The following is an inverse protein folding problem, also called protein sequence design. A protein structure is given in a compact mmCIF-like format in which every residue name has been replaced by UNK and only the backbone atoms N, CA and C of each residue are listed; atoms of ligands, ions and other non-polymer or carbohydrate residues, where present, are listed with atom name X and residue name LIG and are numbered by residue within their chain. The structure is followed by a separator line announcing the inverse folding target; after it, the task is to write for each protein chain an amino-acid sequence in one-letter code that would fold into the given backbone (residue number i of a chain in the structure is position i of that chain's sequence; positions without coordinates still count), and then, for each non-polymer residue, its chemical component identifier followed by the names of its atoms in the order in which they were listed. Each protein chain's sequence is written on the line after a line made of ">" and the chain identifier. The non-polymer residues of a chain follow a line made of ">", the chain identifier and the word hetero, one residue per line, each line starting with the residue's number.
data_IF_842979225703
#
_entry.id   IF_842979225703
#
_cell.length_a   1.000
_cell.length_b   1.000
_cell.length_c   1.000
_cell.angle_alpha   90.00
_cell.angle_beta   90.00
_cell.angle_gamma   90.00
#
_symmetry.space_group_name_H-M   'P 1'
#
loop_
_entity.id
_entity.type
_entity.pdbx_description
1 polymer ?
#
# COMPACT_ATOMS: atom_id res chain seq x y z
N UNK A 1 35.34 2.07 -22.54
CA UNK A 1 34.14 2.92 -22.64
C UNK A 1 33.69 3.27 -21.29
N UNK A 2 33.49 4.69 -21.02
CA UNK A 2 33.06 4.85 -19.96
C UNK A 2 31.35 5.40 -19.53
N UNK A 3 29.99 5.06 -18.68
CA UNK A 3 29.21 5.56 -18.90
C UNK A 3 28.24 6.65 -19.46
N UNK A 4 29.38 7.43 -18.98
CA UNK A 4 29.51 8.84 -19.10
C UNK A 4 29.70 9.04 -20.85
N UNK A 5 30.47 8.69 -21.16
CA UNK A 5 30.39 8.93 -23.04
C UNK A 5 28.91 8.06 -23.88
N UNK A 6 28.12 7.34 -23.14
CA UNK A 6 26.93 7.11 -23.61
C UNK A 6 25.79 7.99 -24.17
N UNK A 7 25.35 7.80 -25.54
CA UNK A 7 24.01 8.83 -25.05
C UNK A 7 22.70 8.82 -23.98
N UNK A 8 22.69 10.10 -23.52
CA UNK A 8 22.13 10.25 -22.38
C UNK A 8 20.69 9.26 -22.15
N UNK A 9 19.87 8.78 -23.04
CA UNK A 9 18.72 8.14 -23.18
C UNK A 9 19.32 6.39 -22.88
N UNK A 10 20.57 6.02 -22.97
CA UNK A 10 20.98 4.78 -22.89
C UNK A 10 21.56 4.97 -21.41
N UNK A 11 21.97 5.67 -20.84
CA UNK A 11 22.47 5.64 -19.50
C UNK A 11 21.68 5.25 -18.41
N UNK A 12 21.97 3.76 -17.59
CA UNK A 12 21.13 3.23 -16.83
C UNK A 12 19.60 3.80 -15.82
N UNK A 13 20.54 5.59 -15.23
CA UNK A 13 19.93 6.52 -14.09
C UNK A 13 18.93 7.13 -15.00
N UNK A 14 19.28 7.25 -16.10
CA UNK A 14 18.47 8.23 -17.10
C UNK A 14 17.62 7.87 -17.82
N UNK A 15 17.89 6.05 -18.30
CA UNK A 15 16.63 5.07 -18.94
C UNK A 15 15.79 5.48 -17.82
N UNK A 16 15.72 5.10 -16.71
CA UNK A 16 14.95 4.61 -15.25
C UNK A 16 14.35 5.81 -14.65
N UNK A 17 15.17 7.36 -15.20
CA UNK A 17 14.19 8.26 -14.79
C UNK A 17 13.14 8.74 -16.13
N UNK A 18 13.30 8.16 -16.95
CA UNK A 18 12.34 8.57 -18.57
C UNK A 18 11.42 7.58 -18.65
N UNK A 19 11.99 6.21 -18.30
CA UNK A 19 11.29 5.03 -19.04
C UNK A 19 10.56 4.37 -18.29
N UNK A 20 10.71 4.26 -16.73
CA UNK A 20 10.18 3.31 -15.84
C UNK A 20 11.64 2.15 -15.33
N UNK A 21 11.78 1.91 -14.48
CA UNK A 21 12.50 0.34 -14.36
C UNK A 21 12.09 -0.76 -14.75
N UNK A 22 10.75 -1.03 -15.51
CA UNK A 22 10.66 -1.98 -16.12
C UNK A 22 11.09 -1.45 -17.92
N UNK A 23 11.84 -0.48 -17.93
CA UNK A 23 12.51 -0.51 -19.57
C UNK A 23 14.13 -0.84 -19.18
N UNK A 24 14.69 -1.31 -17.84
CA UNK A 24 15.84 -1.88 -18.09
C UNK A 24 16.26 -3.08 -18.20
N UNK A 25 17.26 -3.88 -18.38
CA UNK A 25 17.20 -4.92 -18.28
C UNK A 25 18.29 -5.45 -17.32
N UNK A 26 18.16 -6.47 -16.18
CA UNK A 26 18.88 -6.84 -15.45
C UNK A 26 20.19 -6.26 -15.01
N UNK A 27 21.08 -6.55 -15.90
CA UNK A 27 22.19 -5.53 -16.18
C UNK A 27 22.61 -4.44 -15.49
N UNK A 28 21.52 -3.49 -16.32
CA UNK A 28 21.47 -2.13 -16.30
C UNK A 28 20.74 -1.51 -14.63
N UNK A 29 19.78 -2.93 -14.28
CA UNK A 29 19.28 -2.50 -12.43
C UNK A 29 20.68 -2.88 -11.61
N UNK A 30 21.29 -3.75 -12.11
CA UNK A 30 22.65 -4.00 -10.94
C UNK A 30 23.37 -3.21 -11.42
N UNK A 31 23.60 -2.33 -12.14
CA UNK A 31 24.88 -1.05 -13.01
C UNK A 31 24.22 -0.48 -11.80
N UNK A 32 23.29 0.42 -11.55
CA UNK A 32 22.38 1.39 -10.72
C UNK A 32 22.80 0.86 -9.50
N UNK A 33 23.23 -0.24 -8.79
CA UNK A 33 22.81 -0.87 -7.54
C UNK A 33 24.60 -0.44 -7.27
N UNK A 34 25.31 -1.11 -8.07
CA UNK A 34 26.53 -1.25 -8.19
C UNK A 34 27.60 0.31 -8.09
N UNK A 35 26.53 0.75 -8.53
CA UNK A 35 27.12 2.29 -8.72
C UNK A 35 28.26 2.98 -9.91
N UNK A 36 29.38 1.91 -9.50
CA UNK A 36 30.86 2.04 -10.14
C UNK A 36 30.89 0.64 -10.75
N UNK A 37 31.95 0.69 -11.79
CA UNK A 37 32.52 -0.29 -12.19
C UNK A 37 34.14 -0.46 -11.40
N UNK A 38 35.06 -1.55 -12.43
CA UNK A 38 36.55 -1.67 -11.42
C UNK A 38 37.17 -1.03 -12.84
N UNK A 39 38.50 -1.22 -12.24
CA UNK A 39 39.18 -1.30 -13.82
C UNK A 39 38.98 -1.52 -14.61
N UNK A 40 39.26 -0.77 -16.14
CA UNK A 40 38.70 -1.12 -17.12
C UNK A 40 37.67 -1.44 -17.41
N UNK A 41 36.65 -1.90 -17.00
CA UNK A 41 34.93 -2.80 -17.00
C UNK A 41 34.22 -1.67 -16.36
N UNK A 42 33.02 -1.20 -17.44
CA UNK A 42 32.44 -0.22 -17.15
C UNK A 42 30.92 -1.06 -15.91
N UNK A 43 30.66 -0.39 -15.23
CA UNK A 43 29.43 -0.67 -13.75
C UNK A 43 28.33 -1.60 -15.04
N UNK A 44 28.06 -1.51 -16.33
CA UNK A 44 27.08 -2.76 -16.78
C UNK A 44 28.37 -3.49 -17.07
N UNK A 45 29.13 -3.81 -17.67
CA UNK A 45 29.82 -5.10 -18.11
C UNK A 45 30.10 -5.43 -16.85
N UNK A 46 30.24 -4.92 -15.68
CA UNK A 46 30.78 -5.82 -14.71
C UNK A 46 29.31 -5.86 -13.79
N UNK A 47 28.41 -5.61 -14.57
CA UNK A 47 27.05 -6.49 -13.63
C UNK A 47 26.35 -7.73 -15.08
N UNK A 48 26.88 -7.22 -16.41
CA UNK A 48 26.97 -8.52 -17.21
C UNK A 48 27.34 -10.01 -16.78
N UNK A 49 29.19 -9.84 -16.42
CA UNK A 49 29.65 -11.02 -16.02
C UNK A 49 29.29 -11.47 -14.46
N UNK A 50 28.68 -10.61 -13.56
CA UNK A 50 28.06 -11.09 -12.36
C UNK A 50 26.62 -11.76 -12.63
N UNK A 51 26.01 -11.24 -13.25
CA UNK A 51 25.04 -12.02 -13.68
C UNK A 51 25.32 -13.48 -14.27
N UNK A 52 26.19 -13.56 -15.35
CA UNK A 52 26.49 -14.86 -16.22
C UNK A 52 27.47 -15.61 -15.08
N UNK A 53 28.54 -15.53 -14.08
CA UNK A 53 29.10 -16.02 -13.35
C UNK A 53 27.92 -16.53 -12.06
N UNK A 54 26.80 -16.21 -11.37
CA UNK A 54 25.46 -16.35 -10.70
C UNK A 54 24.78 -17.28 -11.45
N UNK A 55 24.39 -17.15 -12.63
CA UNK A 55 23.32 -17.89 -13.51
C UNK A 55 22.50 -16.96 -13.22
N UNK A 56 22.30 -15.65 -13.21
CA UNK A 56 21.34 -14.72 -13.05
C UNK A 56 21.13 -13.71 -11.78
N UNK A 57 19.69 -13.07 -11.91
CA UNK A 57 19.85 -11.71 -10.87
C UNK A 57 19.63 -12.95 -9.63
N UNK A 58 18.54 -13.81 -9.84
CA UNK A 58 18.11 -13.82 -8.51
C UNK A 58 18.81 -14.95 -7.83
N UNK A 59 20.03 -15.41 -8.16
CA UNK A 59 20.82 -16.47 -7.95
C UNK A 59 21.75 -15.64 -7.25
N UNK A 60 22.19 -14.27 -7.44
CA UNK A 60 23.45 -13.03 -7.16
C UNK A 60 22.89 -12.29 -5.63
N UNK A 61 20.77 -11.84 -6.05
CA UNK A 61 20.48 -12.11 -4.52
C UNK A 61 20.54 -12.55 -3.38
N UNK A 62 20.28 -13.95 -4.03
CA UNK A 62 20.25 -15.26 -3.05
C UNK A 62 21.55 -15.58 -2.74
N UNK A 63 22.47 -15.12 -2.83
CA UNK A 63 24.24 -15.79 -2.50
C UNK A 63 24.04 -15.21 -1.17
N UNK A 64 25.09 -16.04 -0.34
CA UNK A 64 25.97 -15.88 0.98
C UNK A 64 26.53 -15.07 0.72
N UNK A 65 27.11 -14.36 1.63
CA UNK A 65 28.45 -13.79 1.91
C UNK A 65 29.75 -13.59 1.28
N UNK A 66 29.90 -15.30 1.89
CA UNK A 66 31.31 -15.58 1.19
C UNK A 66 31.24 -15.91 -0.45
N UNK A 67 30.30 -16.33 -1.15
CA UNK A 67 30.15 -16.36 -2.56
C UNK A 67 29.99 -15.06 -2.88
N UNK A 68 29.41 -14.14 -2.38
CA UNK A 68 29.19 -12.68 -3.03
C UNK A 68 30.19 -11.81 -3.10
N UNK A 69 31.33 -12.28 -1.92
CA UNK A 69 32.17 -11.65 -1.55
C UNK A 69 33.74 -11.70 -2.43
N UNK A 70 33.32 -13.34 -2.90
CA UNK A 70 34.58 -13.92 -3.73
C UNK A 70 34.76 -13.09 -4.67
N UNK A 71 34.18 -12.88 -5.71
CA UNK A 71 33.51 -11.92 -6.98
C UNK A 71 34.07 -10.76 -6.96
N UNK A 72 34.55 -10.16 -8.18
CA UNK A 72 35.57 -8.86 -8.43
C UNK A 72 34.31 -7.58 -8.43
N UNK A 73 34.98 -6.56 -7.78
CA UNK A 73 34.06 -5.39 -7.42
C UNK A 73 32.86 -5.81 -6.41
N UNK A 74 32.49 -6.88 -5.80
CA UNK A 74 32.04 -7.47 -4.97
C UNK A 74 32.56 -7.42 -3.23
N UNK A 75 31.64 -6.67 -2.50
CA UNK A 75 32.53 -6.61 -1.04
C UNK A 75 31.15 -6.27 0.03
N UNK A 76 31.97 -6.70 1.46
CA UNK A 76 30.88 -6.48 2.21
C UNK A 76 29.57 -5.18 2.79
N UNK A 77 30.25 -4.28 2.21
CA UNK A 77 29.16 -2.94 2.20
C UNK A 77 28.26 -2.94 0.95
N UNK A 78 28.68 -3.75 -0.13
CA UNK A 78 27.68 -3.93 -1.34
C UNK A 78 26.60 -5.13 -1.12
N UNK A 79 27.16 -6.17 -0.59
CA UNK A 79 26.19 -6.94 0.04
C UNK A 79 25.08 -6.90 1.45
N UNK A 80 25.53 -6.05 2.55
CA UNK A 80 25.04 -5.44 3.75
C UNK A 80 24.06 -4.43 2.87
N UNK A 81 24.24 -3.23 1.65
CA UNK A 81 23.58 -2.32 1.21
C UNK A 81 22.44 -3.69 0.03
N UNK A 82 22.66 -4.85 -0.54
CA UNK A 82 21.90 -5.60 -1.63
C UNK A 82 20.89 -5.87 -0.22
N UNK A 83 21.59 -6.73 0.82
CA UNK A 83 20.30 -7.45 1.70
C UNK A 83 19.29 -6.23 2.45
N UNK A 84 19.76 -5.31 3.09
CA UNK A 84 18.55 -4.21 3.39
C UNK A 84 17.24 -3.87 2.08
N UNK A 85 17.77 -4.03 0.75
CA UNK A 85 17.08 -3.36 0.18
C UNK A 85 16.19 -4.54 0.31
N UNK A 86 16.35 -6.20 0.26
CA UNK A 86 15.74 -7.32 -0.09
C UNK A 86 14.85 -7.15 0.88
N UNK A 87 15.62 -7.14 2.28
CA UNK A 87 14.47 -6.81 3.26
C UNK A 87 13.63 -5.79 3.54
N UNK A 88 13.60 -4.59 2.70
CA UNK A 88 13.06 -3.22 2.64
C UNK A 88 11.75 -4.30 1.79
N UNK A 89 11.99 -4.77 0.53
CA UNK A 89 11.15 -5.02 -0.59
C UNK A 89 10.19 -5.90 0.23
N UNK A 90 10.79 -7.35 0.84
CA UNK A 90 10.19 -8.16 1.92
C UNK A 90 9.05 -7.44 2.72
N UNK A 91 9.55 -6.50 3.19
CA UNK A 91 8.62 -5.70 4.42
C UNK A 91 7.39 -5.08 3.42
N UNK A 92 7.41 -4.21 2.44
CA UNK A 92 7.03 -3.59 1.42
C UNK A 92 5.81 -4.25 1.16
N UNK A 93 5.97 -5.53 0.52
CA UNK A 93 5.56 -6.64 0.06
C UNK A 93 4.71 -7.46 1.01
N UNK A 94 5.34 -7.44 1.97
CA UNK A 94 4.19 -8.01 3.33
C UNK A 94 3.40 -7.05 4.40
N UNK A 95 3.57 -5.72 4.26
CA UNK A 95 2.58 -4.78 4.35
C UNK A 95 1.57 -4.90 3.49
N UNK A 96 1.89 -4.21 2.03
CA UNK A 96 0.50 -4.94 1.38
C UNK A 96 0.09 -6.12 1.71
N UNK A 97 -0.04 -7.28 1.53
CA UNK A 97 -0.38 -8.48 2.07
C UNK A 97 -1.69 -8.25 3.18
N UNK A 98 -0.76 -7.89 4.08
CA UNK A 98 -1.37 -7.16 5.56
C UNK A 98 -2.70 -6.45 5.19
N UNK A 99 -2.32 -5.76 4.37
CA UNK A 99 -3.98 -4.81 3.95
C UNK A 99 -4.75 -5.52 3.09
N UNK A 100 -4.45 -6.57 2.36
CA UNK A 100 -4.89 -7.34 1.08
C UNK A 100 -5.84 -8.03 2.37
N UNK A 101 -5.29 -8.88 3.24
CA UNK A 101 -5.87 -9.71 4.58
C UNK A 101 -7.32 -9.28 4.95
N UNK A 102 -6.97 -7.58 5.45
CA UNK A 102 -8.23 -7.53 6.44
C UNK A 102 -9.57 -7.41 6.26
N UNK A 103 -9.93 -7.92 4.51
CA UNK A 103 -10.84 -8.62 4.20
C UNK A 103 -11.45 -10.02 3.71
N UNK A 104 -10.08 -10.84 4.48
CA UNK A 104 -10.74 -12.50 4.75
C UNK A 104 -11.99 -12.72 5.57
N UNK A 105 -12.41 -12.02 6.28
CA UNK A 105 -13.59 -12.11 7.45
C UNK A 105 -14.26 -11.16 7.73
N UNK A 106 -15.68 -10.97 8.00
CA UNK A 106 -16.06 -10.27 8.77
C UNK A 106 -15.43 -9.54 9.82
N UNK A 107 -15.28 -10.66 11.08
CA UNK A 107 -14.42 -10.70 12.24
C UNK A 107 -12.75 -10.12 12.02
N UNK A 108 -12.20 -10.21 10.74
CA UNK A 108 -11.13 -9.12 10.47
C UNK A 108 -11.36 -7.78 10.56
N UNK A 109 -11.89 -7.63 9.33
CA UNK A 109 -12.78 -6.28 9.52
C UNK A 109 -13.46 -5.48 10.81
N UNK A 110 -14.14 -6.18 11.43
CA UNK A 110 -14.24 -5.76 12.94
C UNK A 110 -13.12 -5.58 13.44
N UNK A 111 -12.11 -6.16 13.72
CA UNK A 111 -11.02 -6.62 14.32
C UNK A 111 -9.93 -5.05 14.48
N UNK A 112 -10.01 -4.92 12.89
CA UNK A 112 -8.76 -3.83 12.23
C UNK A 112 -9.44 -2.56 12.62
N UNK A 113 -11.01 -2.18 12.10
CA UNK A 113 -11.92 -1.08 12.60
C UNK A 113 -11.80 -0.90 14.05
N UNK A 114 -11.60 -1.87 14.48
CA UNK A 114 -11.98 -1.66 16.06
C UNK A 114 -10.63 -1.12 16.94
N UNK A 115 -9.37 -1.68 16.25
CA UNK A 115 -8.10 -1.27 16.67
C UNK A 115 -7.95 0.18 15.82
N UNK A 116 -8.52 0.43 15.02
CA UNK A 116 -8.46 1.87 14.48
C UNK A 116 -9.06 3.01 15.00
N UNK A 117 -10.30 2.98 15.80
CA UNK A 117 -11.51 4.14 15.90
C UNK A 117 -11.44 3.88 17.38
N UNK A 118 -11.28 2.48 18.54
CA UNK A 118 -12.00 2.50 19.41
C UNK A 118 -11.34 3.50 20.31
N UNK A 119 -10.47 4.02 20.48
CA UNK A 119 -8.92 4.94 21.31
C UNK A 119 -9.71 6.20 20.82
N UNK A 120 -10.31 6.62 19.88
CA UNK A 120 -11.03 8.22 19.38
C UNK A 120 -11.76 8.88 20.73
N UNK A 121 -11.31 9.93 21.11
CA UNK A 121 -12.51 10.47 22.44
C UNK A 121 -13.63 11.17 21.96
N UNK A 122 -12.82 11.62 20.58
CA UNK A 122 -14.02 12.20 19.79
C UNK A 122 -15.24 11.24 18.97
N UNK A 123 -16.21 11.70 18.22
CA UNK A 123 -17.00 10.75 17.30
C UNK A 123 -16.11 11.19 15.83
N UNK A 124 -15.39 10.05 15.04
CA UNK A 124 -14.73 9.96 14.06
C UNK A 124 -15.65 9.79 12.93
N UNK A 125 -15.60 9.76 11.35
CA UNK A 125 -16.11 9.59 10.49
C UNK A 125 -15.03 8.66 9.91
N UNK A 126 -15.15 7.43 9.04
CA UNK A 126 -13.93 7.07 8.45
C UNK A 126 -14.75 6.38 7.10
N UNK A 127 -13.64 5.97 6.30
CA UNK A 127 -13.98 5.19 4.80
C UNK A 127 -12.78 4.57 4.71
N UNK A 128 -13.21 2.66 4.65
CA UNK A 128 -12.75 1.85 3.96
C UNK A 128 -12.51 1.86 2.50
N UNK A 129 -11.85 1.99 2.17
CA UNK A 129 -11.97 2.34 0.42
C UNK A 129 -11.10 0.91 -0.45
N UNK A 130 -12.50 0.18 -1.28
CA UNK A 130 -11.70 -0.77 -1.94
C UNK A 130 -11.91 -0.94 -3.20
N UNK A 131 -11.16 -1.95 -3.86
CA UNK A 131 -11.00 -2.45 -5.02
C UNK A 131 -12.10 -3.39 -5.77
N UNK A 132 -12.26 -3.55 -7.09
CA UNK A 132 -13.35 -4.62 -7.74
C UNK A 132 -13.06 -5.62 -6.99
N UNK A 133 -12.02 -6.05 -6.24
CA UNK A 133 -12.08 -7.33 -5.68
C UNK A 133 -12.21 -7.68 -4.02
N UNK A 134 -12.26 -6.65 -3.62
CA UNK A 134 -12.66 -5.85 -2.18
C UNK A 134 -11.28 -5.79 -1.32
N UNK A 135 -9.99 -5.97 -2.44
CA UNK A 135 -8.80 -5.35 -1.40
C UNK A 135 -8.82 -3.87 -0.90
N UNK A 136 -8.60 -3.29 -0.37
CA UNK A 136 -8.07 -2.04 0.85
C UNK A 136 -7.22 -1.39 -0.18
N UNK A 137 -7.53 -0.54 -0.62
CA UNK A 137 -7.21 0.50 -1.43
C UNK A 137 -6.40 2.05 -0.25
N UNK A 138 -7.47 2.13 0.44
CA UNK A 138 -7.13 3.05 1.58
C UNK A 138 -7.85 2.99 3.29
N UNK A 139 -7.32 3.41 4.30
CA UNK A 139 -8.11 3.60 4.88
C UNK A 139 -8.12 5.32 5.37
N UNK A 140 -9.10 6.07 5.24
CA UNK A 140 -9.31 7.21 5.76
C UNK A 140 -10.10 7.82 6.84
N UNK A 141 -9.68 8.66 7.98
CA UNK A 141 -10.86 9.48 8.72
C UNK A 141 -11.33 10.76 7.65
N UNK A 142 -11.84 10.98 7.44
CA UNK A 142 -12.70 12.23 6.51
C UNK A 142 -13.78 13.39 7.54
N UNK A 143 -14.23 12.78 9.03
CA UNK A 143 -14.31 13.95 9.61
C UNK A 143 -14.54 13.40 10.94
N UNK A 144 -14.23 14.70 11.55
CA UNK A 144 -14.20 14.86 13.57
C UNK A 144 -15.20 15.22 13.81
N UNK A 145 -16.26 15.18 14.45
CA UNK A 145 -17.02 15.80 15.52
C UNK A 145 -16.83 16.52 16.30
N UNK A 146 -17.51 17.16 16.90
CA UNK A 146 -17.17 17.73 18.56
C UNK A 146 -18.55 16.90 19.36
N UNK A 147 -18.70 17.00 20.36
CA UNK A 147 -19.65 16.36 21.45
C UNK A 147 -20.95 16.10 20.77
N UNK A 148 -21.33 17.06 19.84
CA UNK A 148 -22.71 16.97 19.36
C UNK A 148 -22.66 16.22 18.19
N UNK A 149 -21.82 15.33 17.35
CA UNK A 149 -21.73 14.76 16.52
C UNK A 149 -20.90 15.24 15.27
N UNK A 150 -20.91 14.46 14.23
CA UNK A 150 -19.75 14.62 13.23
C UNK A 150 -21.03 15.05 12.25
N UNK A 151 -20.79 16.61 11.21
CA UNK A 151 -21.33 16.35 10.14
C UNK A 151 -20.79 15.94 8.92
N UNK A 152 -20.85 15.07 8.71
CA UNK A 152 -20.59 14.53 7.57
C UNK A 152 -21.19 14.55 6.28
N UNK A 153 -20.52 15.36 5.38
CA UNK A 153 -20.33 15.51 4.01
C UNK A 153 -20.70 14.45 2.49
N UNK A 154 -21.47 14.22 1.60
CA UNK A 154 -21.70 13.19 0.67
C UNK A 154 -20.51 13.24 -0.45
N UNK A 155 -20.48 14.64 -0.83
CA UNK A 155 -19.46 15.21 -1.54
C UNK A 155 -17.97 15.21 -1.34
N UNK A 156 -17.65 14.84 0.27
CA UNK A 156 -16.19 15.03 0.64
C UNK A 156 -15.87 13.52 0.34
N UNK A 157 -17.11 12.40 0.40
CA UNK A 157 -16.74 10.78 0.72
C UNK A 157 -16.54 10.37 -0.91
N UNK A 158 -17.55 11.06 -1.76
CA UNK A 158 -17.55 11.02 -3.15
C UNK A 158 -15.80 11.37 -3.99
N UNK A 159 -15.63 12.48 -3.17
CA UNK A 159 -14.06 12.86 -3.72
C UNK A 159 -13.01 12.40 -3.20
N UNK A 160 -12.80 11.83 -1.94
CA UNK A 160 -12.22 10.80 -1.88
C UNK A 160 -12.02 9.40 -2.56
N UNK A 161 -13.38 8.97 -3.10
CA UNK A 161 -13.74 7.41 -3.73
C UNK A 161 -13.14 7.84 -4.88
N UNK A 162 -13.32 8.76 -5.39
CA UNK A 162 -13.00 8.43 -6.91
C UNK A 162 -11.24 8.85 -7.08
N UNK A 163 -10.88 10.12 -6.19
CA UNK A 163 -9.26 10.22 -5.37
C UNK A 163 -8.42 8.66 -5.38
N UNK A 164 -9.45 7.95 -4.45
CA UNK A 164 -9.04 6.74 -4.54
C UNK A 164 -9.21 5.43 -5.74
N UNK A 165 -10.20 6.15 -6.68
CA UNK A 165 -10.59 5.11 -7.88
C UNK A 165 -10.89 3.53 -7.13
N UNK A 166 -11.50 3.91 -5.89
CA UNK A 166 -12.28 2.77 -5.41
C UNK A 166 -13.55 2.33 -6.02
N UNK A 167 -14.24 0.96 -6.26
CA UNK A 167 -15.26 0.63 -6.68
C UNK A 167 -16.49 -0.12 -5.44
N UNK A 168 -15.85 -0.08 -4.32
CA UNK A 168 -16.54 0.26 -3.01
C UNK A 168 -15.79 0.47 -1.65
N UNK A 169 -16.75 0.42 -0.92
CA UNK A 169 -16.73 1.28 0.53
C UNK A 169 -17.45 0.45 1.56
N UNK A 170 -16.62 0.21 2.66
CA UNK A 170 -17.08 0.37 3.86
C UNK A 170 -17.04 1.04 5.05
N UNK A 171 -18.01 2.24 5.31
CA UNK A 171 -18.42 2.75 6.07
C UNK A 171 -17.83 2.93 7.41
N UNK A 172 -17.21 3.67 8.52
CA UNK A 172 -17.54 3.24 9.91
C UNK A 172 -17.39 4.50 10.67
N UNK A 173 -17.89 4.44 11.59
CA UNK A 173 -17.54 5.48 12.64
C UNK A 173 -17.67 4.91 14.66
N UNK A 174 -17.09 5.42 14.60
CA UNK A 174 -17.12 5.45 17.06
C UNK A 174 -17.88 5.99 17.48
N UNK A 175 -18.32 5.36 18.68
CA UNK A 175 -19.69 6.17 19.38
C UNK A 175 -18.10 6.15 20.42
N UNK A 176 -17.97 7.15 21.14
CA UNK A 176 -17.18 7.73 22.44
C UNK A 176 -17.71 7.27 23.71
N UNK A 177 -19.13 7.01 24.05
CA UNK A 177 -19.86 6.68 24.83
C UNK A 177 -19.83 5.51 25.00
N UNK A 178 -19.14 4.57 24.13
CA UNK A 178 -19.06 2.82 23.81
C UNK A 178 -20.39 2.17 23.67
N UNK A 179 -21.49 2.60 23.24
CA UNK A 179 -22.46 2.35 23.21
C UNK A 179 -22.65 2.19 21.40
N UNK A 180 -22.21 0.87 20.64
CA UNK A 180 -22.48 0.80 19.21
C UNK A 180 -24.12 0.75 18.54
N UNK A 181 -25.03 0.66 19.31
CA UNK A 181 -26.75 0.75 19.04
C UNK A 181 -26.27 2.12 17.63
N UNK A 182 -27.26 1.80 16.57
CA UNK A 182 -27.20 2.73 15.49
C UNK A 182 -28.38 3.83 15.67
N UNK A 183 -28.05 4.99 15.56
CA UNK A 183 -29.20 6.23 15.80
C UNK A 183 -29.70 6.55 14.41
N UNK A 184 -31.18 6.63 14.46
CA UNK A 184 -31.80 7.12 13.15
C UNK A 184 -30.74 7.81 12.22
N UNK A 185 -30.08 8.82 13.32
CA UNK A 185 -29.35 9.94 11.98
C UNK A 185 -28.30 8.82 11.06
N UNK A 186 -27.33 7.36 12.24
CA UNK A 186 -26.67 6.72 11.35
C UNK A 186 -27.05 6.26 10.49
N UNK A 187 -28.77 5.88 10.17
CA UNK A 187 -29.01 4.82 8.99
C UNK A 187 -29.89 6.12 7.94
N UNK A 188 -29.78 7.54 8.39
CA UNK A 188 -30.17 8.42 7.34
C UNK A 188 -29.19 8.73 6.22
N UNK A 189 -27.70 8.74 7.24
CA UNK A 189 -26.79 9.23 6.60
C UNK A 189 -26.36 8.19 5.51
N UNK A 190 -26.22 6.59 5.82
CA UNK A 190 -26.06 5.60 5.14
C UNK A 190 -26.54 5.72 4.28
N UNK A 191 -28.17 5.90 3.71
CA UNK A 191 -28.64 5.66 2.90
C UNK A 191 -28.58 6.78 1.72
N UNK A 192 -28.44 8.20 2.62
CA UNK A 192 -27.84 9.56 1.56
C UNK A 192 -26.40 9.01 1.06
N UNK A 193 -25.40 8.45 1.74
CA UNK A 193 -24.16 8.32 1.17
C UNK A 193 -24.20 6.90 0.56
N UNK A 194 -24.92 5.84 0.42
CA UNK A 194 -25.04 4.96 -0.24
C UNK A 194 -25.75 4.85 -1.76
N UNK A 195 -26.94 6.37 -2.08
CA UNK A 195 -27.37 7.07 -3.32
C UNK A 195 -26.40 7.72 -3.97
N UNK A 196 -25.79 8.79 -3.44
CA UNK A 196 -24.42 9.50 -3.54
C UNK A 196 -23.68 8.72 -4.48
N UNK A 197 -23.27 7.50 -3.45
CA UNK A 197 -21.99 6.46 -4.36
C UNK A 197 -22.77 5.95 -5.64
N UNK A 198 -23.72 5.12 -5.64
CA UNK A 198 -24.48 4.55 -6.43
C UNK A 198 -24.19 5.87 -8.06
N UNK A 199 -24.53 6.93 -7.92
CA UNK A 199 -24.35 7.86 -8.54
C UNK A 199 -23.18 7.67 -9.85
N UNK A 200 -22.46 7.25 -9.00
CA UNK A 200 -21.07 7.09 -9.81
C UNK A 200 -20.34 4.94 -9.62
N UNK A 201 -21.31 4.53 -9.72
CA UNK A 201 -21.25 3.08 -9.71
C UNK A 201 -20.11 2.56 -8.52
N UNK A 202 -20.06 2.85 -7.26
CA UNK A 202 -19.45 2.83 -6.38
C UNK A 202 -20.36 1.90 -5.21
N UNK A 203 -19.94 0.84 -4.72
CA UNK A 203 -20.75 -0.03 -3.78
C UNK A 203 -21.02 -0.22 -2.27
N UNK A 204 -21.39 0.89 -1.61
CA UNK A 204 -21.71 0.39 -0.18
C UNK A 204 -21.80 -0.99 0.41
N UNK A 205 -20.33 -1.57 0.88
CA UNK A 205 -20.48 -3.44 1.65
C UNK A 205 -21.30 -2.82 2.87
N UNK A 206 -21.02 -2.37 3.48
CA UNK A 206 -21.49 -2.10 5.10
C UNK A 206 -21.00 -0.71 5.61
N UNK A 207 -21.86 0.06 6.79
CA UNK A 207 -21.60 0.12 7.76
C UNK A 207 -21.33 0.22 9.11
N UNK A 208 -19.83 -0.18 10.11
CA UNK A 208 -19.70 -0.66 11.04
C UNK A 208 -19.81 0.50 12.00
N UNK A 209 -20.14 0.29 13.25
CA UNK A 209 -20.53 1.07 14.19
C UNK A 209 -19.44 0.98 15.76
N UNK A 210 -18.77 1.72 16.01
CA UNK A 210 -17.20 0.97 17.28
C UNK A 210 -17.91 1.47 18.22
N UNK A 211 -17.73 0.62 18.98
CA UNK A 211 -18.08 0.42 20.29
C UNK A 211 -17.38 -0.10 21.60
N UNK A 212 -17.74 0.50 22.81
CA UNK A 212 -16.71 -0.85 23.39
C UNK A 212 -17.01 -2.50 23.38
N UNK A 213 -18.24 -2.58 22.99
CA UNK A 213 -18.19 -4.26 22.74
C UNK A 213 -17.82 -4.54 21.08
N UNK A 214 -18.44 -5.95 20.42
CA UNK A 214 -17.98 -5.92 19.40
C UNK A 214 -18.82 -4.88 18.16
N UNK A 215 -17.88 -4.65 17.40
CA UNK A 215 -18.24 -3.67 16.04
C UNK A 215 -19.73 -3.87 15.59
N UNK A 216 -21.00 -3.24 15.19
CA UNK A 216 -22.15 -3.20 15.28
C UNK A 216 -22.13 -3.58 13.81
N UNK A 217 -22.46 -4.08 12.69
CA UNK A 217 -22.68 -4.21 10.67
C UNK A 217 -24.37 -3.48 11.13
N UNK A 218 -24.26 -2.51 10.27
CA UNK A 218 -25.72 -1.80 9.57
C UNK A 218 -26.52 -3.30 8.73
N UNK A 219 -25.19 -3.65 8.13
CA UNK A 219 -25.71 -4.43 6.69
C UNK A 219 -26.13 -5.96 7.41
N UNK A 220 -25.75 -6.52 8.41
CA UNK A 220 -26.21 -7.59 9.51
C UNK A 220 -27.59 -7.16 10.00
N UNK A 221 -28.47 -5.85 10.26
CA UNK A 221 -28.89 -5.49 10.74
C UNK A 221 -30.37 -4.80 9.88
N UNK A 222 -30.06 -5.54 8.37
CA UNK A 222 -31.40 -5.21 7.60
C UNK A 222 -31.17 -3.44 7.17
N UNK A 223 -30.11 -2.59 7.41
CA UNK A 223 -30.36 -1.29 7.68
C UNK A 223 -29.73 -0.83 5.75
N UNK A 224 -28.52 -1.64 5.68
CA UNK A 224 -27.83 -1.24 4.01
C UNK A 224 -28.60 -1.38 2.34
#
# INVERSE_FOLDING_TARGET
>A
MSIRDWPEAERPREKLLEQGAAALSDAELLAIFLRTGVAGCSAVELSRRLLSEFGGLRALLEADLASFCGHLGLGVAKYAQLQAVLEMGRRHLAERRRRDSILESPQAVRDYLKARLRHEQHEVFACLFLDTRHRVLAFEVLFQGSIDGASVYPRQVVKRTLAHNAAALILTHNHPSGDARPSLADRQLTARLKEALALIDVRVLDHFIIGDGEPLSLAEYGWL
#
